data_IF_690587838806
#
_entry.id   IF_690587838806
#
_cell.length_a   1.000
_cell.length_b   1.000
_cell.length_c   1.000
_cell.angle_alpha   90.00
_cell.angle_beta   90.00
_cell.angle_gamma   90.00
#
_symmetry.space_group_name_H-M   'P 1'
#
loop_
_entity.id
_entity.type
_entity.pdbx_description
1 polymer ?
#
# COMPACT_ATOMS: atom_id res chain seq x y z
N UNK A 1 14.29 -4.96 -10.81
CA UNK A 1 14.89 -3.45 -11.39
C UNK A 1 13.99 -2.53 -10.07
N UNK A 2 14.17 -1.18 -10.26
CA UNK A 2 13.58 -0.49 -9.04
C UNK A 2 13.46 1.09 -9.90
N UNK A 3 12.77 2.07 -8.63
CA UNK A 3 13.03 3.71 -9.51
C UNK A 3 12.66 4.43 -8.33
N UNK A 4 13.79 5.41 -8.26
CA UNK A 4 14.16 6.47 -7.32
C UNK A 4 13.02 7.46 -7.58
N UNK A 5 12.22 7.33 -6.34
CA UNK A 5 11.08 8.47 -6.69
C UNK A 5 11.24 9.89 -5.56
N UNK A 6 12.33 9.65 -4.85
CA UNK A 6 12.56 11.18 -3.98
C UNK A 6 13.96 11.16 -4.08
N UNK A 7 14.67 12.45 -4.09
CA UNK A 7 15.82 13.01 -3.95
C UNK A 7 16.45 12.42 -2.77
N UNK A 8 16.01 12.45 -1.70
CA UNK A 8 16.71 11.26 -1.11
C UNK A 8 16.78 10.24 -0.96
N UNK A 9 16.48 8.94 -1.74
CA UNK A 9 16.94 8.23 -2.31
C UNK A 9 15.90 6.68 -1.92
N UNK A 10 14.66 7.29 -1.79
CA UNK A 10 13.77 5.80 -1.62
C UNK A 10 13.32 5.54 -2.77
N UNK A 11 13.81 4.42 -3.15
CA UNK A 11 13.51 3.09 -4.34
C UNK A 11 12.19 2.48 -3.99
N UNK A 12 11.40 2.41 -4.95
CA UNK A 12 10.08 1.42 -5.47
C UNK A 12 10.57 0.24 -5.98
N UNK A 13 10.31 -0.63 -5.79
CA UNK A 13 10.41 -2.13 -6.40
C UNK A 13 8.94 -3.06 -5.62
N UNK A 14 9.00 -4.00 -6.51
CA UNK A 14 8.27 -5.54 -6.12
C UNK A 14 8.48 -5.98 -5.05
N UNK A 15 7.93 -6.36 -3.96
CA UNK A 15 7.68 -7.38 -2.60
C UNK A 15 8.55 -8.68 -2.95
N UNK A 16 8.23 -9.47 -4.24
CA UNK A 16 9.11 -10.79 -4.73
C UNK A 16 10.52 -10.33 -5.23
N UNK A 17 10.45 -9.41 -5.28
CA UNK A 17 11.96 -8.99 -5.87
C UNK A 17 13.24 -9.23 -4.54
N UNK A 18 12.36 -8.85 -3.52
CA UNK A 18 13.37 -8.41 -2.09
C UNK A 18 12.52 -9.88 -1.15
N UNK A 19 12.09 -10.53 -1.48
CA UNK A 19 11.49 -11.41 -0.34
C UNK A 19 12.53 -12.31 0.15
N UNK A 20 13.38 -12.63 -0.58
CA UNK A 20 14.69 -13.73 -0.55
C UNK A 20 15.95 -13.40 -0.19
N UNK A 21 15.65 -11.76 0.15
CA UNK A 21 17.37 -11.36 -0.08
C UNK A 21 17.53 -10.56 1.42
N UNK A 22 18.34 -10.79 2.31
CA UNK A 22 19.13 -9.85 3.27
C UNK A 22 20.17 -8.93 3.12
N UNK A 23 20.73 -8.67 1.74
CA UNK A 23 21.38 -7.54 1.86
C UNK A 23 21.13 -6.74 0.20
N UNK A 24 21.02 -5.66 -0.36
CA UNK A 24 19.93 -5.03 -1.10
C UNK A 24 21.55 -4.29 -1.69
N UNK A 25 21.65 -4.28 -2.61
CA UNK A 25 22.62 -3.63 -3.97
C UNK A 25 21.79 -3.11 -4.90
N UNK A 26 22.60 -1.47 -5.18
CA UNK A 26 21.10 -1.04 -6.04
C UNK A 26 22.89 -0.24 -7.14
N UNK A 27 22.63 -0.67 -8.23
CA UNK A 27 23.03 0.10 -8.93
C UNK A 27 22.72 0.90 -10.21
N UNK A 28 22.86 2.22 -10.42
CA UNK A 28 22.55 2.72 -11.05
C UNK A 28 22.55 2.95 -12.25
N UNK A 29 22.26 3.62 -13.48
CA UNK A 29 22.31 3.93 -14.83
C UNK A 29 23.93 4.77 -15.01
N UNK A 30 24.37 5.57 -13.88
CA UNK A 30 25.47 6.18 -14.43
C UNK A 30 26.71 5.09 -13.45
N UNK A 31 26.43 4.01 -13.13
CA UNK A 31 27.36 2.93 -12.63
C UNK A 31 27.59 3.05 -11.24
N UNK A 32 27.06 4.23 -10.51
CA UNK A 32 27.38 4.28 -9.01
C UNK A 32 26.76 3.13 -8.09
N UNK A 33 27.17 2.75 -7.43
CA UNK A 33 26.80 1.50 -6.36
C UNK A 33 26.37 2.06 -4.76
N UNK A 34 25.52 1.25 -4.37
CA UNK A 34 24.59 1.77 -3.02
C UNK A 34 24.26 0.40 -1.79
N UNK A 35 24.80 0.18 -0.91
CA UNK A 35 24.32 -0.37 -0.09
C UNK A 35 22.34 0.01 -0.01
N UNK A 36 21.88 -0.65 -0.19
CA UNK A 36 20.27 -0.36 0.46
C UNK A 36 19.83 -1.27 1.75
N UNK A 37 18.99 -0.08 2.26
CA UNK A 37 18.71 -0.93 3.61
C UNK A 37 17.05 -0.51 3.03
N UNK A 38 16.63 -2.26 3.33
CA UNK A 38 14.79 -2.57 3.19
C UNK A 38 14.03 -1.30 4.45
N UNK A 39 13.53 -0.70 4.06
CA UNK A 39 12.12 0.25 4.82
C UNK A 39 10.99 -0.72 5.29
N UNK A 40 10.63 -1.48 4.47
CA UNK A 40 9.25 -2.46 4.52
C UNK A 40 9.01 -2.92 3.23
N UNK A 41 7.69 -3.93 3.02
CA UNK A 41 7.20 -4.59 2.31
C UNK A 41 6.04 -4.38 2.66
N UNK A 42 4.78 -4.78 1.70
CA UNK A 42 3.40 -4.57 1.43
C UNK A 42 3.42 -6.31 0.72
N UNK A 43 3.58 -7.13 0.90
CA UNK A 43 2.82 -8.55 -0.24
C UNK A 43 1.71 -8.51 -0.32
N UNK A 44 0.82 -7.79 0.10
CA UNK A 44 -0.57 -7.28 -0.38
C UNK A 44 -0.94 -6.62 -1.75
N UNK A 45 0.15 -5.88 -1.95
CA UNK A 45 -0.06 -4.98 -3.18
C UNK A 45 1.06 -5.66 -3.96
N UNK A 46 2.24 -6.02 -3.84
CA UNK A 46 3.35 -6.40 -4.34
C UNK A 46 4.60 -5.76 -4.42
N UNK A 47 4.12 -4.21 -3.26
CA UNK A 47 5.23 -3.70 -3.41
C UNK A 47 6.48 -3.65 -2.27
N UNK A 48 7.52 -2.46 -2.21
CA UNK A 48 8.63 -3.02 -1.21
C UNK A 48 9.26 -1.32 -1.57
N UNK A 49 9.57 -0.91 -0.47
CA UNK A 49 10.70 0.59 0.11
C UNK A 49 11.99 -0.16 0.53
N UNK A 50 12.80 0.47 -0.84
CA UNK A 50 14.38 0.65 -0.14
C UNK A 50 14.52 2.28 0.12
N UNK A 51 15.60 2.48 0.56
CA UNK A 51 16.57 3.28 0.53
C UNK A 51 18.25 3.57 0.67
N UNK A 52 18.39 3.87 -0.33
CA UNK A 52 20.09 4.18 -0.33
C UNK A 52 20.57 6.07 0.21
N UNK A 53 21.74 6.21 0.70
CA UNK A 53 22.19 7.00 0.59
C UNK A 53 23.12 7.75 -0.31
N UNK A 54 22.75 9.31 -0.80
CA UNK A 54 23.68 9.40 -2.01
C UNK A 54 23.42 10.87 -2.01
N UNK A 55 23.84 11.57 -2.96
CA UNK A 55 24.01 13.01 -3.26
C UNK A 55 23.30 13.24 -4.89
N UNK A 56 22.83 13.75 -5.24
CA UNK A 56 22.50 14.25 -6.89
C UNK A 56 21.89 12.77 -7.33
N UNK A 57 20.94 12.09 -6.56
CA UNK A 57 20.17 11.13 -7.46
C UNK A 57 18.76 11.30 -7.99
N UNK A 58 19.41 10.60 -9.39
CA UNK A 58 18.01 11.00 -10.45
C UNK A 58 16.98 10.25 -9.95
N UNK A 59 15.56 11.02 -9.91
CA UNK A 59 14.43 10.90 -9.13
C UNK A 59 13.01 10.62 -9.98
N UNK A 60 12.03 9.86 -10.61
CA UNK A 60 10.75 10.07 -11.34
C UNK A 60 9.80 10.71 -10.40
N UNK A 61 9.24 11.52 -10.81
CA UNK A 61 8.00 12.33 -10.13
C UNK A 61 6.69 10.68 -10.44
N UNK A 62 5.54 10.86 -9.67
CA UNK A 62 4.46 10.23 -9.82
C UNK A 62 3.44 11.24 -10.23
N UNK A 63 2.81 10.74 -11.32
CA UNK A 63 2.22 10.77 -12.56
C UNK A 63 0.69 10.49 -11.82
N UNK A 64 -0.48 10.93 -12.31
CA UNK A 64 -1.84 10.72 -12.16
C UNK A 64 -2.05 9.20 -12.70
N UNK A 65 -2.29 8.03 -12.09
CA UNK A 65 -2.75 6.35 -12.48
C UNK A 65 -4.52 6.76 -13.13
N UNK A 66 -4.93 7.53 -12.79
CA UNK A 66 -6.31 7.91 -13.12
C UNK A 66 -6.75 8.40 -14.20
N UNK A 67 -5.94 9.34 -14.90
CA UNK A 67 -6.03 10.14 -16.05
C UNK A 67 -5.59 9.31 -17.03
N UNK A 68 -4.78 8.02 -16.94
CA UNK A 68 -4.38 7.19 -18.28
C UNK A 68 -5.60 6.78 -18.95
N UNK A 69 -5.95 6.11 -20.00
CA UNK A 69 -6.51 6.05 -21.03
C UNK A 69 -6.13 4.87 -21.69
N UNK A 70 -7.11 4.11 -22.00
CA UNK A 70 -7.07 3.12 -22.92
C UNK A 70 -6.90 3.26 -24.23
N UNK A 71 -5.59 3.24 -24.55
CA UNK A 71 -4.75 3.81 -26.18
C UNK A 71 -4.03 4.34 -26.06
N UNK A 72 -3.54 4.86 -24.73
CA UNK A 72 -2.52 6.15 -24.63
C UNK A 72 -1.20 5.38 -24.26
N UNK A 73 -0.44 6.07 -25.38
CA UNK A 73 1.18 5.77 -25.06
C UNK A 73 2.03 5.48 -23.42
N UNK A 74 2.53 4.47 -23.40
CA UNK A 74 3.74 3.73 -22.13
C UNK A 74 4.91 3.82 -22.85
N UNK A 75 5.90 3.69 -22.03
CA UNK A 75 6.93 3.36 -21.79
C UNK A 75 7.15 2.54 -20.96
N UNK A 76 7.81 1.20 -20.53
CA UNK A 76 7.94 0.56 -19.72
C UNK A 76 9.71 0.48 -19.62
N UNK A 77 10.30 0.48 -18.61
CA UNK A 77 11.89 0.79 -18.50
C UNK A 77 12.42 -0.33 -17.05
N UNK A 78 13.20 -0.82 -17.61
CA UNK A 78 13.64 -1.95 -16.26
C UNK A 78 15.15 -2.30 -16.87
N UNK A 79 15.49 -3.51 -16.19
CA UNK A 79 16.83 -4.04 -16.33
C UNK A 79 16.80 -5.94 -17.27
N UNK A 80 16.22 -5.96 -17.81
CA UNK A 80 16.20 -6.91 -18.37
C UNK A 80 17.52 -8.25 -18.59
N UNK A 81 17.84 -8.85 -17.95
CA UNK A 81 18.84 -9.82 -18.53
C UNK A 81 20.22 -9.18 -17.79
N UNK A 82 20.67 -8.14 -16.87
CA UNK A 82 21.71 -7.08 -16.69
C UNK A 82 22.02 -6.80 -18.07
N UNK A 83 21.33 -6.18 -19.11
CA UNK A 83 21.28 -5.69 -20.24
C UNK A 83 21.24 -4.20 -20.15
N UNK A 84 21.84 -3.15 -19.87
CA UNK A 84 22.06 -2.12 -19.17
C UNK A 84 20.25 -1.23 -19.46
N UNK A 85 19.66 -0.61 -18.84
CA UNK A 85 18.70 -0.17 -18.81
C UNK A 85 17.83 0.15 -19.85
N UNK A 86 16.79 -1.06 -20.48
CA UNK A 86 15.97 -1.52 -21.64
C UNK A 86 14.36 -0.78 -21.55
N UNK A 87 14.44 0.02 -22.23
CA UNK A 87 12.92 0.83 -22.80
C UNK A 87 11.87 -0.27 -23.67
N UNK A 88 10.92 -0.20 -23.02
CA UNK A 88 9.91 -1.05 -24.68
C UNK A 88 9.03 0.17 -24.25
N UNK A 89 8.15 0.36 -25.66
CA UNK A 89 6.90 1.23 -25.79
C UNK A 89 5.93 0.28 -26.10
N UNK A 90 4.69 0.86 -25.59
CA UNK A 90 3.20 0.01 -25.99
C UNK A 90 2.45 0.70 -25.75
N UNK A 91 0.98 0.58 -25.11
CA UNK A 91 -0.24 1.47 -25.02
C UNK A 91 -0.47 0.51 -23.42
N UNK A 92 -1.44 1.74 -22.77
CA UNK A 92 -2.55 1.15 -22.27
C UNK A 92 -3.79 -0.17 -22.40
N UNK A 93 -3.30 -1.25 -22.51
CA UNK A 93 -4.83 -2.34 -23.24
C UNK A 93 -6.14 -2.40 -22.39
N UNK A 94 -5.64 -2.19 -20.80
CA UNK A 94 -6.93 -2.50 -19.85
C UNK A 94 -6.13 -1.23 -18.63
N UNK A 95 -7.88 -1.39 -18.14
CA UNK A 95 -7.17 -0.67 -16.59
C UNK A 95 -7.94 -1.63 -15.45
N UNK A 96 -7.29 -2.28 -14.85
CA UNK A 96 -8.24 -2.70 -12.98
C UNK A 96 -8.59 -4.34 -13.77
N UNK A 97 -7.22 -4.88 -13.72
CA UNK A 97 -6.91 -6.43 -14.07
C UNK A 97 -6.81 -6.78 -12.66
N UNK A 98 -7.49 -7.93 -12.51
CA UNK A 98 -7.38 -9.13 -11.39
C UNK A 98 -7.15 -10.21 -12.14
N UNK A 99 -5.54 -10.89 -11.76
CA UNK A 99 -5.01 -12.03 -12.78
C UNK A 99 -4.80 -12.82 -11.53
N UNK A 100 -5.36 -12.96 -10.10
CA UNK A 100 -4.97 -13.85 -9.13
C UNK A 100 -3.58 -14.45 -8.77
N UNK A 101 -2.64 -13.09 -8.68
CA UNK A 101 -1.05 -13.67 -8.71
C UNK A 101 -0.86 -13.56 -6.85
N UNK A 102 -2.10 -12.65 -6.36
CA UNK A 102 -1.62 -12.57 -4.94
C UNK A 102 -2.83 -12.99 -3.72
N UNK A 103 -2.04 -13.47 -3.27
CA UNK A 103 -2.79 -14.58 -2.47
C UNK A 103 -3.30 -13.29 -0.82
N UNK A 104 -3.94 -13.92 -0.37
CA UNK A 104 -4.24 -13.33 0.94
C UNK A 104 -5.82 -12.15 0.59
N UNK A 105 -7.05 -12.29 2.01
CA UNK A 105 -8.12 -11.38 2.05
C UNK A 105 -8.20 -9.78 1.96
N UNK A 106 -6.77 -9.28 1.96
CA UNK A 106 -7.37 -8.21 1.39
C UNK A 106 -6.42 -7.67 0.11
N UNK A 107 -5.98 -8.92 -0.39
CA UNK A 107 -4.81 -8.23 -1.50
C UNK A 107 -5.58 -7.43 -3.08
N UNK A 108 -5.11 -6.73 -3.52
CA UNK A 108 -5.25 -5.58 -4.08
C UNK A 108 -4.78 -5.83 -5.55
N UNK A 109 -5.33 -5.88 -6.20
CA UNK A 109 -5.50 -6.24 -7.62
C UNK A 109 -6.62 -5.80 -8.62
N UNK A 110 -5.34 -4.13 -8.88
CA UNK A 110 -6.45 -3.60 -9.89
C UNK A 110 -5.05 -2.83 -10.75
N UNK A 111 -4.30 -4.38 -11.58
CA UNK A 111 -3.28 -3.65 -13.00
C UNK A 111 -3.95 -2.64 -13.78
N UNK A 112 -2.67 -1.57 -14.16
CA UNK A 112 -2.85 -1.53 -15.54
C UNK A 112 -2.56 -2.45 -16.92
N UNK A 113 -3.30 -2.95 -17.10
CA UNK A 113 -2.71 -3.91 -18.55
C UNK A 113 -1.85 -2.98 -19.78
N UNK A 114 -0.76 -3.60 -20.09
CA UNK A 114 0.30 -2.84 -20.97
C UNK A 114 0.55 -4.06 -22.10
N UNK A 115 1.09 -3.47 -23.20
CA UNK A 115 1.50 -4.15 -24.87
C UNK A 115 3.03 -3.86 -24.96
N UNK A 116 3.31 -3.35 -23.77
CA UNK A 116 4.79 -2.63 -23.94
C UNK A 116 5.48 -4.23 -23.29
N UNK A 117 6.65 -4.32 -23.48
CA UNK A 117 7.42 -5.54 -23.48
C UNK A 117 8.25 -5.61 -22.12
N UNK A 118 7.29 -6.48 -21.47
CA UNK A 118 7.73 -6.51 -20.05
C UNK A 118 8.42 -8.07 -20.12
N UNK A 119 10.16 -8.35 -19.56
CA UNK A 119 10.64 -9.78 -19.14
C UNK A 119 10.87 -9.47 -17.91
N UNK A 120 11.49 -10.67 -17.33
CA UNK A 120 12.21 -11.29 -16.17
C UNK A 120 13.19 -10.35 -16.17
N UNK A 121 13.60 -9.16 -15.06
CA UNK A 121 14.57 -8.39 -14.60
C UNK A 121 13.37 -6.92 -14.44
N UNK A 122 12.20 -6.74 -15.39
CA UNK A 122 11.64 -5.22 -15.42
C UNK A 122 10.58 -5.28 -14.46
N UNK A 123 10.37 -6.52 -13.41
CA UNK A 123 9.48 -6.22 -12.07
C UNK A 123 10.92 -5.30 -11.49
N UNK A 124 9.80 -4.60 -10.53
CA UNK A 124 9.48 -3.38 -9.62
C UNK A 124 10.36 -2.34 -10.80
N UNK A 125 10.43 -1.56 -12.18
CA UNK A 125 10.83 -1.19 -13.06
C UNK A 125 9.34 0.06 -13.37
N UNK A 126 9.74 0.89 -14.26
CA UNK A 126 8.52 1.77 -14.16
C UNK A 126 7.61 1.36 -15.49
N UNK A 127 6.56 1.77 -15.37
CA UNK A 127 5.63 2.35 -16.20
C UNK A 127 5.76 3.80 -16.32
N UNK A 128 5.90 4.07 -17.27
CA UNK A 128 5.61 6.00 -17.64
C UNK A 128 4.93 6.67 -18.76
N UNK A 129 4.29 7.63 -18.44
CA UNK A 129 3.80 7.83 -19.64
C UNK A 129 4.26 8.95 -20.45
N UNK A 130 3.68 9.46 -21.74
CA UNK A 130 4.91 10.10 -22.74
C UNK A 130 5.34 11.84 -22.03
N UNK A 131 4.78 12.15 -21.10
CA UNK A 131 5.64 13.03 -20.04
C UNK A 131 6.69 12.84 -19.77
N UNK A 132 7.00 11.30 -19.28
CA UNK A 132 7.96 10.84 -18.30
C UNK A 132 7.27 11.09 -16.89
N UNK A 133 6.19 10.82 -16.82
CA UNK A 133 5.77 10.68 -15.35
C UNK A 133 5.77 9.40 -14.86
N UNK A 134 5.57 8.74 -13.57
CA UNK A 134 5.48 7.64 -13.47
C UNK A 134 4.40 7.23 -13.10
N UNK A 135 3.18 6.39 -14.08
CA UNK A 135 1.60 5.99 -13.73
C UNK A 135 1.98 4.40 -13.17
N UNK A 136 2.87 3.85 -13.62
CA UNK A 136 2.89 2.48 -12.29
C UNK A 136 4.17 2.09 -12.35
N UNK A 137 4.42 0.44 -11.39
CA UNK A 137 5.66 -0.47 -11.29
C UNK A 137 4.81 -1.27 -11.66
N UNK A 138 5.81 -1.75 -12.76
CA UNK A 138 5.80 -3.07 -13.66
C UNK A 138 5.95 -4.06 -12.29
N UNK A 139 5.11 -5.11 -12.67
CA UNK A 139 5.47 -6.24 -11.51
C UNK A 139 5.20 -7.84 -12.48
N UNK A 140 4.06 -7.95 -13.32
CA UNK A 140 3.97 -9.76 -13.74
C UNK A 140 3.85 -9.49 -15.27
N UNK A 141 3.70 -10.21 -15.99
CA UNK A 141 3.26 -10.97 -17.06
C UNK A 141 2.21 -12.29 -17.11
N UNK A 142 1.42 -12.80 -18.11
CA UNK A 142 0.73 -13.69 -18.56
C UNK A 142 1.38 -14.18 -19.37
N UNK A 143 2.25 -15.58 -19.25
CA UNK A 143 2.54 -16.20 -20.41
C UNK A 143 2.53 -17.44 -20.06
N UNK A 144 2.13 -18.45 -21.53
CA UNK A 144 1.71 -19.95 -21.20
C UNK A 144 3.14 -20.24 -21.79
N UNK A 145 4.51 -19.79 -22.43
CA UNK A 145 5.73 -20.34 -22.98
C UNK A 145 6.47 -19.76 -22.48
N UNK A 146 6.32 -19.16 -21.04
CA UNK A 146 7.40 -18.11 -20.58
C UNK A 146 8.06 -16.80 -21.25
N UNK A 147 7.70 -16.44 -21.83
CA UNK A 147 7.96 -15.17 -22.92
C UNK A 147 7.34 -14.30 -23.15
N UNK A 148 6.95 -13.08 -23.14
CA UNK A 148 6.79 -12.01 -23.72
C UNK A 148 5.24 -12.22 -24.79
N UNK A 149 4.31 -12.22 -24.41
CA UNK A 149 3.31 -12.44 -25.37
C UNK A 149 1.83 -11.42 -25.29
N UNK A 150 2.27 -10.75 -24.98
CA UNK A 150 0.78 -8.78 -25.17
C UNK A 150 0.45 -8.71 -23.48
N UNK A 151 1.32 -9.26 -23.06
CA UNK A 151 0.28 -8.99 -21.98
C UNK A 151 0.90 -8.68 -20.18
N UNK A 152 1.04 -7.39 -20.17
CA UNK A 152 2.02 -7.13 -19.29
C UNK A 152 1.75 -6.34 -18.26
N UNK A 153 1.46 -6.11 -16.88
CA UNK A 153 0.91 -5.66 -15.88
C UNK A 153 1.36 -4.43 -15.15
N UNK A 154 1.06 -3.57 -14.85
CA UNK A 154 1.63 -2.63 -13.87
C UNK A 154 0.84 -2.03 -12.22
N UNK A 155 1.37 -1.71 -11.12
CA UNK A 155 0.61 -1.31 -9.76
C UNK A 155 0.46 0.17 -10.36
N UNK A 156 -0.66 0.06 -10.27
CA UNK A 156 -1.18 1.63 -10.54
C UNK A 156 -0.24 2.89 -9.37
N UNK A 157 0.30 3.60 -10.08
CA UNK A 157 0.92 4.76 -9.38
C UNK A 157 0.56 5.30 -8.25
N UNK A 158 -0.98 5.41 -8.41
CA UNK A 158 -1.65 6.34 -6.71
C UNK A 158 -2.10 5.34 -6.03
N UNK A 159 -1.88 4.06 -6.12
CA UNK A 159 -1.75 2.89 -5.15
C UNK A 159 -0.29 2.70 -4.36
N UNK A 160 0.52 2.68 -5.32
CA UNK A 160 2.05 2.84 -5.08
C UNK A 160 2.41 3.58 -4.39
N UNK A 161 1.86 4.93 -4.90
CA UNK A 161 1.99 6.46 -4.27
C UNK A 161 2.12 6.46 -2.12
N UNK A 162 1.12 5.88 -2.30
CA UNK A 162 0.39 5.44 -1.14
C UNK A 162 0.83 4.23 0.01
N UNK A 163 1.06 3.39 -0.89
CA UNK A 163 2.08 2.40 -0.42
C UNK A 163 3.07 3.05 0.84
N UNK A 164 3.73 3.51 -0.67
CA UNK A 164 5.20 4.21 -0.15
C UNK A 164 5.44 5.35 0.93
N UNK A 165 4.21 6.15 1.12
CA UNK A 165 3.93 6.78 2.56
C UNK A 165 3.92 6.25 3.16
N UNK A 166 3.36 4.77 3.60
CA UNK A 166 2.75 4.15 4.66
C UNK A 166 3.81 3.47 5.34
N UNK A 167 4.64 2.96 4.12
CA UNK A 167 6.18 2.10 4.32
C UNK A 167 7.08 3.02 5.15
N UNK A 168 7.36 4.04 4.35
CA UNK A 168 8.65 5.09 4.83
C UNK A 168 7.90 5.77 5.70
N UNK A 169 6.39 5.85 6.68
CA UNK A 169 6.26 6.74 7.57
C UNK A 169 5.83 5.79 8.87
N UNK A 170 5.83 4.30 8.93
CA UNK A 170 5.11 3.47 9.87
C UNK A 170 5.90 2.07 9.85
N UNK A 171 6.67 2.06 8.89
CA UNK A 171 7.07 0.55 7.96
C UNK A 171 6.21 -0.74 7.85
N UNK A 172 4.97 -0.06 7.82
CA UNK A 172 4.29 -0.95 7.59
C UNK A 172 2.80 0.04 6.60
N UNK A 173 1.91 -1.31 6.08
CA UNK A 173 0.83 -0.09 5.24
C UNK A 173 -0.84 -0.23 6.01
N UNK A 174 -1.04 1.14 6.15
CA UNK A 174 -2.38 1.47 6.96
C UNK A 174 -3.49 1.46 6.33
N UNK A 175 -3.75 -0.24 6.22
CA UNK A 175 -4.91 -0.36 5.54
C UNK A 175 -6.25 0.27 5.96
N UNK A 176 -6.73 1.11 5.32
CA UNK A 176 -8.65 1.84 5.15
C UNK A 176 -9.46 0.28 4.45
N UNK A 177 -10.01 0.11 5.22
CA UNK A 177 -11.39 -1.11 4.67
C UNK A 177 -12.55 -0.51 5.31
N UNK A 178 -13.98 -0.51 3.85
CA UNK A 178 -14.72 -0.43 4.33
C UNK A 178 -16.05 -0.87 4.85
N UNK A 179 -15.61 -2.01 5.66
CA UNK A 179 -16.01 -2.55 6.16
C UNK A 179 -17.31 -3.95 5.29
N UNK A 180 -17.13 -4.28 4.31
CA UNK A 180 -17.68 -4.79 3.70
C UNK A 180 -17.36 -6.45 3.03
N UNK A 181 -18.71 -7.40 2.71
CA UNK A 181 -18.01 -8.46 1.58
C UNK A 181 -18.62 -8.06 0.30
N UNK A 182 -17.82 -8.43 -0.73
CA UNK A 182 -18.34 -7.50 -1.75
C UNK A 182 -18.34 -8.47 -2.91
N UNK A 183 -18.86 -8.36 -4.15
CA UNK A 183 -19.20 -9.25 -4.92
C UNK A 183 -19.53 -8.67 -6.47
N UNK A 184 -19.18 -9.58 -7.73
CA UNK A 184 -19.56 -8.91 -8.73
C UNK A 184 -21.34 -8.81 -8.90
N UNK A 185 -21.14 -7.36 -10.05
CA UNK A 185 -22.81 -7.28 -10.70
C UNK A 185 -22.68 -8.53 -11.91
N UNK A 186 -23.38 -9.23 -12.18
CA UNK A 186 -23.89 -9.81 -13.63
C UNK A 186 -24.95 -9.48 -13.90
N UNK A 187 -25.04 -9.73 -15.54
CA UNK A 187 -26.07 -9.77 -16.29
C UNK A 187 -27.53 -10.25 -14.99
N UNK A 188 -27.55 -11.48 -14.16
CA UNK A 188 -28.56 -11.98 -13.36
C UNK A 188 -28.73 -11.00 -12.37
N UNK A 189 -27.78 -10.38 -11.56
CA UNK A 189 -28.26 -9.48 -10.43
C UNK A 189 -28.13 -8.20 -10.96
N UNK A 190 -27.81 -7.58 -12.28
CA UNK A 190 -28.35 -6.44 -12.78
C UNK A 190 -29.75 -6.08 -12.96
N UNK A 191 -30.40 -7.29 -13.25
CA UNK A 191 -32.03 -7.77 -13.98
C UNK A 191 -32.68 -7.28 -12.53
N UNK A 192 -32.34 -8.39 -11.53
CA UNK A 192 -32.57 -8.69 -10.25
C UNK A 192 -33.09 -7.51 -9.47
N UNK A 193 -31.73 -6.62 -9.60
CA UNK A 193 -31.83 -5.32 -9.07
C UNK A 193 -32.36 -3.92 -9.72
N UNK A 194 -32.56 -4.41 -10.96
CA UNK A 194 -33.40 -3.22 -11.85
C UNK A 194 -32.06 -2.41 -12.22
N UNK A 195 -30.79 -2.47 -11.95
CA UNK A 195 -29.80 -2.04 -13.22
C UNK A 195 -30.17 -1.55 -14.17
N UNK A 196 -29.82 -0.50 -14.88
CA UNK A 196 -29.93 -0.35 -16.58
C UNK A 196 -28.29 -0.29 -17.08
N UNK A 197 -27.35 -1.39 -16.80
CA UNK A 197 -26.27 -1.69 -16.73
C UNK A 197 -25.91 -2.62 -15.69
N UNK A 198 -24.85 -3.18 -15.94
CA UNK A 198 -24.04 -4.08 -15.56
C UNK A 198 -23.00 -3.41 -15.46
N UNK A 199 -22.68 -3.15 -13.87
CA UNK A 199 -21.81 -2.18 -13.34
C UNK A 199 -22.07 -2.06 -11.80
N UNK A 200 -21.02 -1.41 -11.72
CA UNK A 200 -20.81 -1.28 -9.61
C UNK A 200 -20.61 -2.73 -9.36
N UNK A 201 -20.51 -2.74 -7.98
CA UNK A 201 -19.88 -3.74 -7.26
C UNK A 201 -21.58 -4.02 -5.59
N UNK A 202 -21.35 -4.85 -5.60
CA UNK A 202 -22.71 -5.05 -5.11
C UNK A 202 -21.95 -6.06 -3.78
N UNK A 203 -23.25 -5.37 -2.54
CA UNK A 203 -22.48 -4.86 -1.16
C UNK A 203 -23.26 -6.50 -0.80
N UNK A 204 -22.45 -8.17 -0.44
CA UNK A 204 -22.89 -8.70 -0.32
C UNK A 204 -23.36 -9.19 1.33
N UNK A 205 -22.84 -8.20 2.00
CA UNK A 205 -22.11 -8.33 3.78
C UNK A 205 -22.12 -7.24 4.28
N UNK A 206 -22.66 -6.53 5.42
CA UNK A 206 -21.96 -5.47 5.71
C UNK A 206 -21.67 -5.57 7.11
N UNK A 207 -19.79 -5.71 7.34
CA UNK A 207 -19.39 -5.84 9.01
C UNK A 207 -19.80 -5.11 10.13
N UNK A 208 -20.80 -5.82 10.70
CA UNK A 208 -21.34 -5.01 12.37
C UNK A 208 -20.42 -4.25 12.33
N UNK A 209 -20.84 -3.08 13.10
CA UNK A 209 -20.16 -1.54 14.05
C UNK A 209 -18.80 -1.45 13.10
N UNK A 210 -19.22 -1.81 11.69
CA UNK A 210 -17.74 -1.30 10.52
C UNK A 210 -18.41 -0.01 9.72
N UNK A 211 -17.40 0.73 9.34
CA UNK A 211 -17.78 1.95 8.71
C UNK A 211 -18.56 1.70 8.07
N UNK A 212 -19.29 1.07 7.17
CA UNK A 212 -20.23 0.65 6.01
C UNK A 212 -21.71 0.88 7.23
N UNK A 213 -21.99 0.04 8.20
CA UNK A 213 -22.57 0.00 8.89
C UNK A 213 -23.11 1.02 9.50
N UNK A 214 -22.09 2.05 10.05
CA UNK A 214 -22.33 3.74 10.65
C UNK A 214 -22.71 4.32 9.85
N UNK A 215 -22.35 4.39 8.36
CA UNK A 215 -22.76 5.49 7.29
C UNK A 215 -24.15 4.92 6.85
N UNK A 216 -24.48 3.89 7.34
CA UNK A 216 -26.10 3.02 6.51
C UNK A 216 -25.83 2.42 5.43
N UNK A 217 -25.05 2.21 4.58
CA UNK A 217 -25.00 0.55 3.60
C UNK A 217 -25.19 -0.47 4.30
N UNK A 218 -25.79 -0.96 3.20
CA UNK A 218 -26.65 -2.31 3.53
C UNK A 218 -26.42 -3.75 2.32
N UNK A 219 -26.26 -5.04 2.92
CA UNK A 219 -26.71 -5.38 2.13
C UNK A 219 -27.30 -5.26 0.25
N UNK A 220 -27.05 -5.58 -0.46
CA UNK A 220 -28.22 -5.10 -1.42
C UNK A 220 -28.02 -3.88 -2.60
N UNK A 221 -27.27 -3.20 -1.78
CA UNK A 221 -26.38 -1.69 -2.25
C UNK A 221 -25.86 -1.90 -3.49
N UNK A 222 -25.43 -1.39 -4.41
CA UNK A 222 -24.66 -1.46 -5.53
C UNK A 222 -23.70 0.02 -5.80
N UNK A 223 -22.62 -0.51 -5.16
CA UNK A 223 -21.21 0.67 -5.00
C UNK A 223 -21.03 1.37 -6.52
N UNK A 224 -21.33 2.60 -7.16
CA UNK A 224 -20.84 2.97 -8.15
C UNK A 224 -19.76 4.20 -7.88
N UNK A 225 -19.15 4.40 -7.33
CA UNK A 225 -18.21 5.60 -7.37
C UNK A 225 -17.71 5.76 -5.85
N UNK A 226 -16.38 5.93 -5.73
CA UNK A 226 -15.78 6.31 -4.81
C UNK A 226 -15.07 7.78 -4.63
N UNK A 227 -15.53 9.11 -3.84
CA UNK A 227 -15.09 10.28 -4.07
C UNK A 227 -15.15 10.90 -5.32
N UNK A 228 -16.10 10.31 -6.23
CA UNK A 228 -16.45 10.77 -7.44
C UNK A 228 -15.74 10.35 -8.77
N UNK A 229 -15.16 8.85 -8.52
CA UNK A 229 -14.12 8.42 -9.01
C UNK A 229 -15.35 7.15 -9.27
N UNK A 230 -16.07 6.82 -10.78
CA UNK A 230 -16.77 5.79 -11.16
C UNK A 230 -15.93 4.67 -10.56
N UNK A 231 -16.59 3.80 -10.26
CA UNK A 231 -16.21 2.21 -9.76
C UNK A 231 -17.32 1.24 -10.81
N UNK A 232 -16.54 0.50 -11.48
CA UNK A 232 -17.62 -0.38 -12.56
C UNK A 232 -17.43 -1.57 -11.80
N UNK A 233 -15.95 -2.47 -11.48
CA UNK A 233 -15.46 -3.68 -11.09
C UNK A 233 -15.42 -3.36 -9.78
N UNK A 234 -14.80 -4.85 -9.22
CA UNK A 234 -14.51 -5.25 -7.49
C UNK A 234 -12.70 -4.64 -7.70
N UNK A 235 -12.03 -5.10 -8.69
CA UNK A 235 -10.50 -4.53 -8.90
C UNK A 235 -10.51 -3.22 -8.03
N UNK A 236 -11.14 -2.47 -9.57
CA UNK A 236 -11.53 -0.17 -8.93
C UNK A 236 -11.96 -0.45 -7.84
N UNK A 237 -12.98 -0.65 -7.13
CA UNK A 237 -13.87 -0.31 -5.79
C UNK A 237 -12.25 -0.80 -4.80
N UNK A 238 -11.81 -1.88 -5.06
CA UNK A 238 -10.11 -2.14 -4.05
C UNK A 238 -9.47 -1.35 -4.24
N UNK A 239 -9.12 -1.14 -5.52
CA UNK A 239 -7.91 0.30 -5.58
C UNK A 239 -8.38 1.74 -5.02
N UNK A 240 -9.21 2.08 -5.52
CA UNK A 240 -9.86 2.83 -4.53
C UNK A 240 -9.52 3.36 -3.18
N UNK A 241 -10.21 2.22 -2.72
CA UNK A 241 -10.43 2.19 -1.31
C UNK A 241 -8.59 2.35 -0.77
N UNK A 242 -7.80 1.26 -1.42
CA UNK A 242 -6.48 0.90 -1.00
C UNK A 242 -6.26 1.88 -0.74
N UNK A 243 -5.95 3.14 -1.61
CA UNK A 243 -5.18 4.70 -1.49
C UNK A 243 -5.46 5.38 -0.30
N UNK A 244 -6.30 4.86 0.96
CA UNK A 244 -6.72 5.20 2.07
C UNK A 244 -6.44 4.34 3.30
N UNK A 245 -6.21 5.77 4.68
CA UNK A 245 -5.82 4.77 5.38
C UNK A 245 -7.07 4.22 6.15
N UNK A 246 -7.06 3.81 7.86
CA UNK A 246 -8.23 3.71 8.79
C UNK A 246 -8.08 5.11 9.38
N UNK A 247 -9.55 5.65 9.44
CA UNK A 247 -10.03 6.97 9.99
C UNK A 247 -9.66 8.21 8.86
N UNK A 248 -9.51 7.81 7.49
CA UNK A 248 -9.89 8.45 6.55
C UNK A 248 -11.40 8.50 6.10
N UNK A 249 -11.99 9.23 5.87
CA UNK A 249 -13.58 9.26 5.65
C UNK A 249 -13.61 9.92 4.05
N UNK A 250 -14.18 8.73 3.25
CA UNK A 250 -14.82 8.90 2.02
C UNK A 250 -16.30 8.91 1.50
N UNK A 251 -16.73 9.42 0.37
CA UNK A 251 -17.78 9.55 -0.44
C UNK A 251 -18.00 8.39 -1.14
N UNK A 252 -19.47 7.82 -0.68
CA UNK A 252 -19.52 6.19 -1.75
C UNK A 252 -20.73 6.88 -2.05
N UNK A 253 -20.72 6.54 -3.61
CA UNK A 253 -21.77 7.22 -4.32
C UNK A 253 -22.56 5.15 -4.78
N UNK A 254 -23.99 4.81 -4.28
CA UNK A 254 -24.59 3.75 -4.45
C UNK A 254 -25.56 3.84 -4.84
N UNK A 255 -26.69 2.66 -5.46
CA UNK A 255 -27.48 2.52 -6.06
C UNK A 255 -28.06 1.53 -4.77
N UNK A 256 -29.54 1.44 -4.55
CA UNK A 256 -30.78 1.33 -3.72
C UNK A 256 -31.98 1.26 -4.63
N UNK A 257 -32.55 0.04 -4.91
CA UNK A 257 -33.87 0.13 -5.32
C UNK A 257 -33.78 0.77 -6.83
N UNK A 258 -33.57 0.82 -7.09
CA UNK A 258 -33.76 1.60 -8.79
C UNK A 258 -32.43 3.46 -8.35
N UNK A 259 -32.60 3.76 -7.20
CA UNK A 259 -32.22 5.02 -7.23
C UNK A 259 -30.83 5.17 -6.63
N UNK A 260 -29.86 6.45 -7.31
CA UNK A 260 -28.76 6.51 -6.67
C UNK A 260 -28.89 7.33 -5.24
N UNK A 261 -27.89 7.10 -4.67
CA UNK A 261 -27.52 7.46 -3.00
C UNK A 261 -25.80 7.99 -2.69
N UNK A 262 -25.26 8.72 -1.85
CA UNK A 262 -24.70 9.20 -1.35
C UNK A 262 -23.98 9.01 -0.25
N UNK A 263 -22.81 8.73 0.31
CA UNK A 263 -23.07 8.66 1.97
C UNK A 263 -21.23 8.42 2.23
N UNK A 264 -21.10 9.57 3.78
CA UNK A 264 -19.53 9.56 3.59
C UNK A 264 -19.55 8.53 4.55
N UNK A 265 -18.20 7.56 4.46
CA UNK A 265 -17.65 5.97 5.46
C UNK A 265 -17.02 6.82 5.91
N UNK A 266 -16.58 6.03 7.12
CA UNK A 266 -14.80 6.50 8.03
C UNK A 266 -14.46 5.19 7.75
N UNK A 267 -13.16 4.75 7.06
CA UNK A 267 -12.78 3.57 7.19
C UNK A 267 -11.84 3.22 8.26
N UNK A 268 -12.04 1.64 8.32
CA UNK A 268 -11.21 0.92 9.58
C UNK A 268 -10.08 0.22 9.20
N UNK A 269 -9.41 -0.12 10.30
CA UNK A 269 -8.24 -1.36 9.61
C UNK A 269 -9.54 -2.85 9.89
N UNK A 270 -8.50 -3.93 9.64
CA UNK A 270 -9.08 -5.19 9.67
C UNK A 270 -9.40 -5.73 11.14
N UNK A 271 -9.10 -4.82 12.28
CA UNK A 271 -9.87 -5.11 13.11
C UNK A 271 -10.55 -3.95 13.81
N UNK A 272 -11.57 -3.45 12.94
CA UNK A 272 -12.46 -2.88 13.14
C UNK A 272 -11.74 -0.99 14.14
N UNK A 273 -10.82 -0.43 13.74
CA UNK A 273 -10.33 0.32 14.73
C UNK A 273 -9.61 1.64 13.32
N UNK A 274 -9.61 2.69 13.84
CA UNK A 274 -9.15 3.85 13.06
C UNK A 274 -7.75 4.12 13.47
N UNK A 275 -7.09 3.40 14.74
CA UNK A 275 -5.65 4.24 15.16
C UNK A 275 -4.69 3.42 13.88
N UNK A 276 -3.27 4.19 13.78
CA UNK A 276 -2.63 3.57 12.63
C UNK A 276 -1.68 2.20 13.57
N UNK A 277 -1.45 1.15 13.35
CA UNK A 277 -0.54 0.43 13.56
C UNK A 277 0.98 1.00 12.96
N UNK A 278 1.60 0.66 14.15
CA UNK A 278 3.31 1.52 14.06
C UNK A 278 4.31 0.23 13.93
N UNK A 279 4.66 -0.06 13.02
CA UNK A 279 5.84 -0.70 12.87
C UNK A 279 7.18 -0.35 13.77
N UNK A 280 6.99 0.42 14.85
CA UNK A 280 8.57 0.57 15.30
C UNK A 280 9.25 -0.80 15.78
N UNK A 281 9.95 -0.86 15.81
CA UNK A 281 11.14 -2.11 15.78
C UNK A 281 11.03 -2.07 17.57
N UNK A 282 11.44 -0.55 17.64
CA UNK A 282 11.16 -0.19 19.34
C UNK A 282 9.88 -0.51 20.16
N UNK A 283 8.62 -0.43 19.37
CA UNK A 283 7.56 -0.56 19.71
C UNK A 283 7.09 -2.36 20.16
N UNK A 284 7.45 -2.80 18.81
CA UNK A 284 7.24 -4.78 18.74
C UNK A 284 9.10 -5.13 20.36
N UNK A 285 9.57 -4.44 20.25
CA UNK A 285 10.30 -4.91 21.28
C UNK A 285 9.69 -4.72 22.94
N UNK A 286 9.30 -3.29 23.11
CA UNK A 286 8.61 -2.96 24.13
C UNK A 286 7.78 -3.98 24.43
N UNK A 287 6.54 -4.00 23.59
CA UNK A 287 5.26 -5.15 23.26
C UNK A 287 6.12 -6.35 23.83
N UNK A 288 7.07 -6.92 23.36
CA UNK A 288 7.27 -8.04 23.31
C UNK A 288 8.59 -8.19 25.75
N UNK A 289 8.80 -6.74 25.09
CA UNK A 289 9.12 -7.53 26.86
C UNK A 289 7.92 -6.92 27.90
N UNK A 290 7.47 -6.72 27.37
CA UNK A 290 5.90 -6.66 28.05
C UNK A 290 5.85 -5.00 28.93
N UNK A 291 5.76 -4.09 28.54
CA UNK A 291 5.91 -2.76 29.23
C UNK A 291 5.63 -2.16 28.84
N UNK A 292 4.77 -0.72 28.88
CA UNK A 292 4.34 0.75 28.20
C UNK A 292 5.01 1.97 28.39
N UNK A 293 6.02 2.40 28.07
CA UNK A 293 6.42 3.67 28.44
C UNK A 293 6.78 4.91 27.99
N UNK A 294 6.84 6.01 28.19
CA UNK A 294 6.55 7.52 27.64
C UNK A 294 8.05 8.48 27.96
N UNK A 295 9.00 9.63 27.32
CA UNK A 295 9.26 10.26 27.37
C UNK A 295 8.53 11.40 28.90
N UNK A 296 9.78 11.84 29.57
CA UNK A 296 9.30 12.33 30.68
C UNK A 296 8.66 14.02 30.28
N UNK A 297 7.61 14.17 30.49
CA UNK A 297 7.40 15.65 30.64
C UNK A 297 8.45 16.70 31.18
N UNK A 298 8.25 17.82 30.30
CA UNK A 298 9.15 19.26 30.98
C UNK A 298 9.09 19.33 32.49
N UNK A 299 7.85 19.14 33.51
CA UNK A 299 7.71 19.85 34.35
C UNK A 299 8.60 18.27 35.24
N UNK A 300 8.15 17.33 35.10
CA UNK A 300 9.04 15.81 35.51
C UNK A 300 10.56 15.91 35.55
N UNK A 301 10.97 16.32 34.14
CA UNK A 301 12.57 16.23 33.98
C UNK A 301 12.91 17.54 34.72
N UNK A 302 12.19 18.74 35.14
CA UNK A 302 13.15 19.55 35.98
C UNK A 302 12.90 19.27 37.17
N UNK A 303 11.73 18.28 37.83
CA UNK A 303 11.81 17.82 38.95
C UNK A 303 12.60 16.81 39.55
N UNK A 304 13.04 15.97 38.70
CA UNK A 304 13.64 15.13 38.67
C UNK A 304 15.48 15.15 37.92
N UNK A 305 15.77 16.36 37.84
CA UNK A 305 16.97 16.82 37.37
C UNK A 305 17.73 16.35 36.29
N UNK A 306 16.86 15.06 35.53
CA UNK A 306 17.30 14.12 34.67
C UNK A 306 16.53 13.75 33.53
N UNK A 307 17.14 13.98 32.21
CA UNK A 307 16.13 13.26 31.10
C UNK A 307 16.03 11.51 31.51
N UNK A 308 14.55 10.85 30.71
CA UNK A 308 14.79 9.70 30.95
C UNK A 308 13.53 9.30 30.05
N UNK A 309 13.38 7.89 30.58
CA UNK A 309 11.85 7.97 29.78
C UNK A 309 10.94 6.91 30.87
N UNK A 310 9.79 6.84 31.12
CA UNK A 310 8.70 6.61 32.31
C UNK A 310 8.12 5.76 31.74
N UNK A 311 8.07 4.75 32.71
CA UNK A 311 7.18 3.56 32.73
C UNK A 311 6.03 3.55 33.06
N UNK A 312 4.99 3.47 31.84
CA UNK A 312 3.49 3.51 32.53
C UNK A 312 2.75 2.75 32.83
N UNK A 313 3.48 1.10 32.59
CA UNK A 313 2.27 -0.24 32.99
C UNK A 313 3.28 -1.46 32.47
N UNK A 314 3.14 -2.02 33.09
CA UNK A 314 3.84 -3.75 33.15
C UNK A 314 2.83 -4.51 33.12
N UNK A 315 2.92 -5.28 31.55
CA UNK A 315 2.02 -6.72 31.92
C UNK A 315 2.43 -7.89 32.35
N UNK A 316 1.39 -8.16 32.95
CA UNK A 316 1.50 -9.38 33.86
C UNK A 316 1.73 -10.31 33.22
N UNK A 317 3.08 -11.44 33.35
CA UNK A 317 3.59 -12.66 32.85
C UNK A 317 4.82 -12.49 31.78
N UNK A 318 4.58 -10.64 31.86
CA UNK A 318 5.89 -10.52 30.66
C UNK A 318 7.18 -11.06 31.35
N UNK A 319 8.22 -10.05 30.64
CA UNK A 319 9.83 -10.22 30.96
C UNK A 319 9.89 -9.04 32.15
N UNK A 320 9.30 -7.75 31.84
CA UNK A 320 9.76 -6.79 32.43
C UNK A 320 9.20 -7.50 33.94
N UNK A 321 8.04 -8.11 34.27
CA UNK A 321 7.15 -8.09 35.62
C UNK A 321 8.47 -9.34 36.26
N UNK A 322 8.93 -10.04 35.63
CA UNK A 322 10.01 -10.71 36.08
C UNK A 322 11.38 -10.25 36.67
N UNK A 323 11.47 -8.64 36.53
CA UNK A 323 12.29 -8.06 36.67
C UNK A 323 11.93 -6.56 38.37
N UNK A 324 12.73 -6.05 39.15
CA UNK A 324 11.99 -5.22 39.78
C UNK A 324 11.15 -3.77 39.30
N UNK A 325 11.44 -3.56 38.16
CA UNK A 325 10.77 -2.60 37.56
C UNK A 325 9.34 -2.45 37.21
N UNK A 326 8.50 -1.58 37.96
CA UNK A 326 7.24 -1.20 38.43
C UNK A 326 6.69 -0.37 37.59
N UNK A 327 5.61 0.37 37.53
CA UNK A 327 5.03 1.21 36.88
C UNK A 327 5.52 2.57 38.00
N UNK A 328 5.86 3.57 37.21
CA UNK A 328 6.44 4.72 37.91
C UNK A 328 7.91 5.10 38.13
N UNK A 329 8.79 3.81 37.65
CA UNK A 329 10.11 3.82 36.97
C UNK A 329 10.51 4.84 35.92
N UNK A 330 11.45 5.10 36.08
CA UNK A 330 12.50 6.36 34.95
C UNK A 330 13.78 5.60 34.98
N UNK A 331 14.06 5.28 33.71
CA UNK A 331 15.02 4.14 32.49
C UNK A 331 15.58 5.73 32.21
N UNK A 332 17.07 5.72 32.90
CA UNK A 332 17.76 6.84 32.97
C UNK A 332 18.93 6.34 31.40
N UNK A 333 19.04 5.28 31.80
CA UNK A 333 20.54 4.60 30.95
C UNK A 333 19.99 2.80 30.44
N UNK A 334 20.44 2.97 29.45
CA UNK A 334 20.48 0.82 29.12
C UNK A 334 21.57 1.08 28.35
N UNK A 335 21.98 -0.05 28.70
CA UNK A 335 23.76 -0.90 28.42
C UNK A 335 24.63 0.60 28.94
N UNK A 336 24.43 1.36 29.84
CA UNK A 336 25.64 2.59 30.20
C UNK A 336 25.37 3.41 29.51
N UNK A 337 24.16 3.38 28.19
CA UNK A 337 24.13 4.40 27.35
C UNK A 337 23.35 5.30 27.95
N UNK A 338 23.23 7.07 27.89
CA UNK A 338 22.00 7.56 28.52
C UNK A 338 20.81 7.39 27.08
N UNK A 339 19.50 7.67 28.35
CA UNK A 339 18.35 7.85 27.31
C UNK A 339 17.45 9.08 27.28
#
# INVERSE_FOLDING_TARGET
>A
SGVLVSPDGYIVTNNHVVEEGDRFQITLNDHREFEATLIGTDPTTDLALLKIEGENLPFLLFGNSDSLQVGEWVLAVGNPFNLESTVTAGIVSAKARNIQILEGDYSIESFIQTDAAVNPGNSGGALVNTNGELVGINTAIITRSGRYEGYSFAIPANLAQKVIRDLRDYGEVQRGLLGVRISPVDNHRAKELGLSKVEGVYISHVTKGGGAEAAGLRRGDVIIGINGVKVTTMPELQEQIGRYRPGNTILVEYIRRGKIFRTSVVLRDKNNSTVFQVNNDADNLLTRLGFEVRNLTHEETRALGTNGVYVVSVDLGSTIERTEMDPGYIITKVNDQPV
#
